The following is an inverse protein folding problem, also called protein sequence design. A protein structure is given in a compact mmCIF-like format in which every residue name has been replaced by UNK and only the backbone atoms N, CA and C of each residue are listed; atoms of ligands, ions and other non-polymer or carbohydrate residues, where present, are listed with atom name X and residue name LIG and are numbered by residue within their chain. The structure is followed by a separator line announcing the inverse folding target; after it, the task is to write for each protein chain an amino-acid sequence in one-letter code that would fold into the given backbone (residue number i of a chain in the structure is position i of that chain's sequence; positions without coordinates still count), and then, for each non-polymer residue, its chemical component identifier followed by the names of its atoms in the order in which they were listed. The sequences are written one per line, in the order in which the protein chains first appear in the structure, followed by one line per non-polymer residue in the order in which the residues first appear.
data_IF_467623735510
#
_entry.id   IF_467623735510
#
_cell.length_a   1.000
_cell.length_b   1.000
_cell.length_c   1.000
_cell.angle_alpha   90.00
_cell.angle_beta   90.00
_cell.angle_gamma   90.00
#
_symmetry.space_group_name_H-M   'P 1'
#
loop_
_entity.id
_entity.type
_entity.pdbx_description
1 polymer ?
#
# COMPACT_ATOMS: atom_id res chain seq x y z
N UNK A 1 6.58 -43.00 -20.29
CA UNK A 1 6.06 -42.13 -20.23
C UNK A 1 5.27 -41.87 -18.92
N UNK A 2 5.98 -40.93 -17.85
CA UNK A 2 5.01 -40.78 -16.83
C UNK A 2 4.37 -40.16 -17.03
N UNK A 3 2.71 -39.48 -16.27
CA UNK A 3 1.74 -38.79 -16.19
C UNK A 3 2.43 -37.66 -15.09
N UNK A 4 2.27 -36.36 -15.93
CA UNK A 4 2.31 -34.83 -15.27
C UNK A 4 0.83 -34.58 -15.08
N UNK A 5 0.69 -34.57 -13.55
CA UNK A 5 -0.36 -33.34 -13.64
C UNK A 5 -0.07 -32.00 -13.25
N UNK A 6 -0.67 -31.00 -13.43
CA UNK A 6 -0.52 -29.78 -13.30
C UNK A 6 -2.00 -29.26 -12.79
N UNK A 7 -2.02 -29.06 -11.60
CA UNK A 7 -3.59 -28.33 -11.30
C UNK A 7 -3.15 -27.04 -10.79
N UNK A 8 -3.96 -25.78 -10.63
CA UNK A 8 -3.70 -24.18 -10.59
C UNK A 8 -4.96 -23.58 -9.81
N UNK A 9 -5.06 -23.11 -9.00
CA UNK A 9 -6.17 -22.03 -8.09
C UNK A 9 -5.66 -20.75 -8.07
N UNK A 10 -6.70 -19.83 -9.19
CA UNK A 10 -6.29 -18.15 -9.17
C UNK A 10 -7.06 -17.51 -7.89
N UNK A 11 -6.92 -16.92 -6.68
CA UNK A 11 -7.72 -16.20 -6.43
C UNK A 11 -7.27 -14.33 -6.86
N UNK A 12 -8.34 -13.60 -6.30
CA UNK A 12 -8.25 -12.54 -6.30
C UNK A 12 -7.62 -11.52 -5.14
N UNK A 13 -6.52 -10.87 -5.48
CA UNK A 13 -5.98 -10.49 -4.47
C UNK A 13 -6.13 -8.92 -3.96
N UNK A 14 -7.37 -8.33 -4.40
CA UNK A 14 -7.63 -6.80 -4.71
C UNK A 14 -9.18 -7.17 -3.62
N UNK A 15 -9.34 -8.35 -2.76
CA UNK A 15 -10.72 -9.18 -2.25
C UNK A 15 -10.18 -8.40 -0.90
N UNK A 16 -9.02 -8.79 -0.39
CA UNK A 16 -8.34 -8.69 0.68
C UNK A 16 -7.97 -7.02 1.13
N UNK A 17 -7.64 -6.97 2.24
CA UNK A 17 -6.97 -5.29 2.83
C UNK A 17 -5.43 -5.55 1.95
N UNK A 18 -5.17 -4.51 1.63
CA UNK A 18 -2.97 -4.13 0.95
C UNK A 18 -2.59 -3.44 2.59
N UNK A 19 -1.89 -4.63 3.10
CA UNK A 19 -0.80 -3.84 3.99
C UNK A 19 -0.32 -2.71 3.71
N UNK A 20 0.29 -2.37 2.11
CA UNK A 20 0.92 -1.47 1.73
C UNK A 20 -0.28 0.09 2.24
N UNK A 21 -1.10 -0.42 2.38
CA UNK A 21 -2.23 1.05 2.07
C UNK A 21 -2.01 1.57 3.69
N UNK A 22 -1.22 1.46 4.51
CA UNK A 22 -0.78 1.76 5.23
C UNK A 22 0.49 2.50 5.23
N UNK A 23 1.04 2.13 4.72
CA UNK A 23 2.16 3.51 4.52
C UNK A 23 1.86 4.67 4.40
N UNK A 24 2.87 5.89 4.78
CA UNK A 24 2.52 7.16 4.48
C UNK A 24 3.01 7.31 3.06
N UNK A 25 3.58 6.96 2.35
CA UNK A 25 4.13 7.18 1.20
C UNK A 25 3.76 5.75 0.22
N UNK A 26 2.42 4.94 0.08
CA UNK A 26 2.78 3.50 -0.77
C UNK A 26 3.67 3.98 -2.18
N UNK A 27 4.09 5.01 -2.39
CA UNK A 27 5.05 4.90 -3.84
C UNK A 27 6.72 4.73 -3.90
N UNK A 28 7.04 4.69 -2.30
CA UNK A 28 8.49 3.92 -1.81
C UNK A 28 8.11 2.75 -1.98
N UNK A 29 7.66 2.03 -2.22
CA UNK A 29 7.42 0.45 -2.58
C UNK A 29 8.00 0.00 -3.99
N UNK A 30 7.89 1.05 -4.90
CA UNK A 30 9.10 0.84 -6.31
C UNK A 30 10.17 1.17 -6.05
N UNK A 31 11.01 0.29 -5.69
CA UNK A 31 12.18 0.51 -6.02
C UNK A 31 12.33 0.16 -7.48
N UNK A 32 12.58 1.36 -8.10
CA UNK A 32 13.17 1.09 -9.72
C UNK A 32 13.96 0.66 -9.98
N UNK A 33 13.30 -0.86 -10.45
CA UNK A 33 14.65 -1.86 -11.08
C UNK A 33 15.26 -1.01 -12.16
N UNK A 34 16.54 -0.32 -11.69
CA UNK A 34 16.96 0.24 -12.74
C UNK A 34 17.28 -0.77 -13.71
N UNK A 35 17.00 -0.77 -14.87
CA UNK A 35 17.46 -1.58 -15.78
C UNK A 35 18.60 -1.20 -16.44
N UNK A 36 19.38 -2.16 -16.09
CA UNK A 36 20.98 -1.88 -16.52
C UNK A 36 21.02 -1.48 -18.09
N UNK A 37 21.38 -0.29 -18.60
CA UNK A 37 22.21 0.27 -19.75
C UNK A 37 21.76 -1.11 -21.10
N UNK A 38 21.15 -1.42 -21.97
CA UNK A 38 21.42 -1.89 -23.10
C UNK A 38 22.72 -2.28 -23.52
N UNK A 39 23.47 -3.20 -23.34
CA UNK A 39 24.57 -3.84 -23.61
C UNK A 39 24.97 -3.02 -24.58
N UNK A 40 26.27 -1.73 -24.87
CA UNK A 40 26.63 -1.34 -26.18
C UNK A 40 27.25 -2.48 -26.52
N UNK A 41 26.68 -3.15 -27.69
CA UNK A 41 28.13 -3.70 -28.79
C UNK A 41 29.02 -2.90 -28.92
N UNK A 42 30.70 -3.87 -28.97
CA UNK A 42 31.27 -3.14 -28.81
C UNK A 42 32.04 -3.05 -30.43
N UNK A 43 32.40 -1.61 -30.23
CA UNK A 43 33.16 -1.08 -31.72
C UNK A 43 34.77 -0.53 -31.16
N UNK A 44 35.80 -1.98 -31.16
CA UNK A 44 36.63 -1.22 -31.24
C UNK A 44 37.32 -0.47 -32.20
N UNK A 45 38.03 0.92 -31.60
CA UNK A 45 38.79 1.97 -32.10
C UNK A 45 39.55 2.58 -31.29
N UNK A 46 41.17 2.15 -31.59
CA UNK A 46 41.79 3.30 -30.73
C UNK A 46 41.62 4.95 -30.82
N UNK A 47 41.98 5.68 -29.83
CA UNK A 47 42.40 7.02 -30.14
C UNK A 47 42.69 7.49 -28.67
N UNK A 48 43.64 8.08 -28.80
CA UNK A 48 44.98 8.96 -27.79
C UNK A 48 44.10 9.86 -26.65
N UNK A 49 44.33 9.87 -25.93
CA UNK A 49 44.16 10.96 -24.72
C UNK A 49 44.58 12.47 -25.16
N UNK A 50 43.33 13.44 -24.35
CA UNK A 50 43.76 14.63 -24.86
C UNK A 50 44.73 15.19 -23.42
N UNK A 51 45.41 16.18 -23.66
CA UNK A 51 46.56 16.67 -22.50
C UNK A 51 46.00 17.64 -21.41
N UNK A 52 46.16 17.28 -19.77
CA UNK A 52 45.49 17.83 -19.00
C UNK A 52 45.95 19.44 -19.31
N UNK A 53 44.86 20.65 -18.92
CA UNK A 53 45.23 21.75 -18.56
C UNK A 53 45.61 22.04 -17.18
N UNK A 54 46.02 22.71 -16.68
CA UNK A 54 46.48 23.30 -15.71
C UNK A 54 45.68 24.19 -14.86
N UNK A 55 45.34 24.99 -13.13
CA UNK A 55 44.57 25.79 -12.91
C UNK A 55 45.12 27.04 -12.52
N UNK A 56 44.82 27.84 -13.21
CA UNK A 56 45.65 29.08 -12.67
C UNK A 56 44.97 30.52 -13.21
N UNK A 57 43.76 30.79 -13.17
CA UNK A 57 43.61 32.85 -12.57
C UNK A 57 42.85 33.34 -11.92
N UNK A 58 42.93 34.19 -10.37
CA UNK A 58 42.21 34.51 -10.08
C UNK A 58 42.47 36.43 -10.61
N UNK A 59 41.26 36.80 -10.51
CA UNK A 59 41.17 38.22 -10.55
C UNK A 59 39.58 38.59 -9.66
N UNK A 60 40.58 39.61 -8.72
CA UNK A 60 39.60 40.50 -7.81
C UNK A 60 39.09 41.32 -8.27
N UNK A 61 37.84 41.87 -7.37
CA UNK A 61 36.83 42.83 -7.22
C UNK A 61 37.57 44.31 -8.56
N UNK A 62 36.65 45.58 -8.22
CA UNK A 62 35.89 46.06 -7.17
C UNK A 62 34.65 46.87 -6.92
N UNK A 63 34.39 46.92 -5.32
CA UNK A 63 33.41 47.97 -4.77
C UNK A 63 32.84 49.00 -5.53
N UNK A 64 31.38 49.48 -4.60
CA UNK A 64 30.53 50.11 -3.89
C UNK A 64 30.15 51.37 -4.81
N UNK A 65 29.38 52.56 -4.08
CA UNK A 65 29.07 52.82 -2.86
C UNK A 65 27.22 52.72 -2.53
N UNK A 66 27.02 52.77 -1.59
CA UNK A 66 26.40 53.49 -0.66
C UNK A 66 25.22 54.59 -1.02
N UNK A 67 23.93 55.09 -0.20
CA UNK A 67 23.38 56.30 0.14
C UNK A 67 22.04 56.21 -0.72
N UNK A 68 20.79 56.87 -0.39
CA UNK A 68 20.23 57.11 1.46
C UNK A 68 19.19 57.27 1.52
N UNK A 69 18.45 57.41 2.73
CA UNK A 69 17.30 56.91 3.48
C UNK A 69 16.96 58.88 2.27
N UNK A 70 15.33 58.50 2.61
CA UNK A 70 13.84 59.31 2.28
C UNK A 70 12.65 59.06 2.89
N UNK A 71 12.39 59.19 4.31
CA UNK A 71 11.23 59.19 4.89
C UNK A 71 10.76 60.85 4.40
N UNK A 72 8.84 60.09 4.17
CA UNK A 72 8.06 61.28 4.62
C UNK A 72 6.24 61.00 3.99
N UNK A 73 5.56 60.75 4.78
CA UNK A 73 4.52 61.57 5.34
C UNK A 73 3.06 60.92 4.25
N UNK A 74 1.76 60.05 5.00
CA UNK A 74 0.73 60.07 5.07
C UNK A 74 0.14 61.77 4.58
N UNK A 75 -1.08 61.63 3.81
CA UNK A 75 -2.32 62.43 4.40
C UNK A 75 -3.30 61.72 4.53
N UNK A 76 -4.06 61.66 5.39
CA UNK A 76 -5.18 61.46 5.41
C UNK A 76 -6.21 62.06 4.50
N UNK A 77 -7.51 60.97 4.27
CA UNK A 77 -9.37 61.40 4.18
C UNK A 77 -9.48 60.58 2.60
N UNK A 78 -10.00 60.06 1.73
CA UNK A 78 -12.11 60.36 2.22
C UNK A 78 -13.08 59.17 1.91
N UNK A 79 -14.06 58.79 2.01
CA UNK A 79 -15.35 58.36 1.88
C UNK A 79 -15.30 57.71 0.81
N UNK A 80 -16.06 56.67 0.35
CA UNK A 80 -17.25 56.31 -0.50
C UNK A 80 -17.17 56.11 -1.50
N UNK A 81 -16.90 54.50 -2.22
CA UNK A 81 -18.37 54.31 -3.28
C UNK A 81 -17.80 52.32 -2.95
N UNK A 82 -19.11 52.12 -2.82
CA UNK A 82 -19.72 50.64 -3.03
C UNK A 82 -19.92 50.68 -4.50
N UNK A 83 -18.95 49.97 -5.12
CA UNK A 83 -19.73 48.60 -6.02
C UNK A 83 -19.05 48.35 -7.15
N UNK A 84 -18.83 46.95 -6.99
CA UNK A 84 -18.31 45.87 -8.00
C UNK A 84 -17.12 45.76 -7.94
N UNK A 85 -16.89 44.29 -6.74
CA UNK A 85 -16.10 43.59 -6.53
C UNK A 85 -16.51 42.28 -6.71
N UNK A 86 -16.15 41.43 -7.93
CA UNK A 86 -16.65 40.44 -8.59
C UNK A 86 -15.58 39.75 -7.91
N UNK A 87 -16.16 38.69 -7.02
CA UNK A 87 -15.73 37.59 -6.29
C UNK A 87 -15.08 37.06 -7.12
N UNK A 88 -13.28 36.89 -7.45
CA UNK A 88 -12.66 35.83 -8.10
C UNK A 88 -12.76 34.93 -6.97
N UNK A 89 -13.39 33.51 -7.69
CA UNK A 89 -13.95 32.33 -6.59
C UNK A 89 -12.71 31.75 -6.07
N UNK A 90 -12.05 31.92 -4.55
CA UNK A 90 -11.24 30.60 -4.27
C UNK A 90 -11.71 29.73 -4.95
N UNK A 91 -10.81 28.43 -5.23
CA UNK A 91 -11.16 27.26 -5.88
C UNK A 91 -11.01 26.25 -5.08
N UNK A 92 -10.35 26.14 -3.92
CA UNK A 92 -10.94 25.54 -2.38
C UNK A 92 -12.18 26.26 -2.06
N UNK A 93 -12.92 26.01 -2.38
CA UNK A 93 -14.67 26.08 -1.65
C UNK A 93 -14.43 25.62 -0.44
N UNK A 94 -14.13 26.17 0.86
CA UNK A 94 -14.32 25.98 1.93
C UNK A 94 -15.67 25.99 2.18
N UNK A 95 -16.60 25.25 2.16
CA UNK A 95 -17.84 25.12 2.66
C UNK A 95 -17.63 25.16 4.11
N UNK A 96 -18.47 26.24 4.79
CA UNK A 96 -18.58 26.06 6.69
C UNK A 96 -19.03 24.93 6.87
N UNK A 97 -18.48 23.85 7.75
CA UNK A 97 -19.22 22.60 7.81
C UNK A 97 -18.91 21.26 7.23
N UNK A 98 -17.89 21.32 6.30
CA UNK A 98 -17.27 19.60 6.09
C UNK A 98 -15.77 19.63 6.29
N UNK A 99 -15.85 18.44 7.22
CA UNK A 99 -14.30 18.51 7.74
C UNK A 99 -13.44 17.91 6.59
N UNK A 100 -12.54 18.24 6.19
CA UNK A 100 -11.87 18.30 5.53
C UNK A 100 -11.78 16.27 5.64
N UNK A 101 -11.03 15.68 4.24
CA UNK A 101 -11.30 14.37 3.62
C UNK A 101 -10.23 13.72 4.52
N UNK A 102 -10.52 12.82 4.95
CA UNK A 102 -9.52 12.23 6.07
C UNK A 102 -8.20 11.29 5.23
N UNK A 103 -7.09 11.51 5.46
CA UNK A 103 -5.59 11.29 4.52
C UNK A 103 -5.92 9.89 4.46
N UNK A 104 -5.48 9.37 3.25
CA UNK A 104 -5.24 7.81 3.02
C UNK A 104 -4.78 6.77 3.70
N UNK A 105 -3.66 7.38 4.64
CA UNK A 105 -3.06 6.69 5.89
C UNK A 105 -4.01 6.39 6.77
N UNK A 106 -4.68 7.33 7.29
CA UNK A 106 -5.72 7.35 8.28
C UNK A 106 -6.61 6.30 7.92
N UNK A 107 -7.48 6.34 6.74
CA UNK A 107 -8.33 6.24 6.42
C UNK A 107 -8.20 4.23 5.99
N UNK A 108 -6.96 4.30 5.75
CA UNK A 108 -6.13 2.67 5.85
C UNK A 108 -5.93 2.21 7.31
N UNK A 109 -5.64 3.05 8.32
CA UNK A 109 -5.31 2.64 9.34
C UNK A 109 -6.50 2.24 10.00
N UNK A 110 -7.53 3.21 9.89
CA UNK A 110 -9.16 2.71 10.30
C UNK A 110 -9.22 1.08 9.86
N UNK A 111 -9.79 1.48 8.75
CA UNK A 111 -10.10 0.35 8.01
C UNK A 111 -9.16 -1.01 8.21
N UNK A 112 -7.81 -1.06 8.90
CA UNK A 112 -7.23 -2.17 9.60
C UNK A 112 -7.70 -2.54 10.79
N UNK A 113 -7.73 -1.29 11.49
CA UNK A 113 -8.65 -1.66 12.85
C UNK A 113 -10.17 -2.06 12.74
N UNK A 114 -10.55 -1.94 11.79
CA UNK A 114 -11.64 -2.46 11.75
C UNK A 114 -11.95 -3.86 11.46
N UNK A 115 -10.89 -4.42 10.73
CA UNK A 115 -10.41 -5.98 10.33
C UNK A 115 -10.27 -6.00 11.53
N UNK A 116 -9.53 -6.13 11.61
CA UNK A 116 -9.12 -6.55 13.18
C UNK A 116 -10.26 -7.44 14.19
N UNK A 117 -11.13 -6.04 14.24
CA UNK A 117 -12.56 -5.78 14.85
C UNK A 117 -13.37 -6.97 14.34
N UNK A 118 -13.32 -7.28 13.25
CA UNK A 118 -14.18 -7.73 12.86
C UNK A 118 -13.63 -9.41 12.52
N UNK A 119 -12.35 -9.57 12.79
CA UNK A 119 -11.81 -10.97 12.82
C UNK A 119 -11.21 -11.43 14.02
N UNK A 120 -11.79 -10.54 15.41
CA UNK A 120 -12.20 -10.41 17.02
C UNK A 120 -10.16 -10.74 17.24
N UNK A 121 -9.03 -9.99 16.80
CA UNK A 121 -7.95 -9.56 16.60
C UNK A 121 -7.82 -8.86 17.34
N UNK A 122 -6.63 -8.87 18.36
CA UNK A 122 -5.84 -7.52 19.44
C UNK A 122 -5.56 -6.32 18.39
N UNK A 123 -5.79 -5.27 18.74
CA UNK A 123 -5.35 -4.17 18.26
C UNK A 123 -4.20 -3.48 18.64
N UNK A 124 -3.77 -4.01 19.89
CA UNK A 124 -2.26 -3.55 20.79
C UNK A 124 -1.15 -3.48 19.86
N UNK A 125 -0.59 -4.24 18.43
CA UNK A 125 0.39 -4.16 17.60
C UNK A 125 0.18 -3.17 16.55
N UNK A 126 -1.55 -2.74 16.09
CA UNK A 126 -1.67 -1.76 14.77
C UNK A 126 0.09 -0.41 14.99
N UNK A 127 0.14 0.02 16.20
CA UNK A 127 0.48 1.01 16.55
C UNK A 127 2.78 0.21 16.26
N UNK A 128 2.97 -0.48 16.65
CA UNK A 128 4.51 -1.14 16.17
C UNK A 128 4.14 -1.77 14.30
N UNK A 129 2.85 -2.17 14.13
CA UNK A 129 2.92 -1.89 12.77
C UNK A 129 3.16 -0.69 11.88
N UNK A 130 2.37 0.01 12.17
CA UNK A 130 2.84 1.51 11.52
C UNK A 130 4.39 2.05 12.23
N UNK A 131 5.23 1.56 12.42
CA UNK A 131 6.57 2.14 13.38
C UNK A 131 7.26 1.36 12.10
N UNK A 132 7.00 0.21 11.86
CA UNK A 132 7.95 -0.50 11.40
C UNK A 132 7.54 -0.17 9.82
N UNK A 133 6.76 0.22 9.37
CA UNK A 133 6.70 0.50 7.87
C UNK A 133 6.51 1.89 7.49
N UNK A 134 7.13 2.90 8.90
CA UNK A 134 6.90 4.10 8.08
C UNK A 134 8.54 4.55 7.85
N UNK A 135 8.87 5.75 7.80
CA UNK A 135 10.26 6.16 7.01
C UNK A 135 10.74 6.95 8.85
N UNK A 136 10.48 7.18 9.22
CA UNK A 136 10.60 7.70 10.70
C UNK A 136 11.37 7.25 11.97
N UNK A 137 11.68 6.90 12.80
CA UNK A 137 12.02 6.71 13.83
C UNK A 137 11.56 6.95 15.16
N UNK A 138 10.10 7.47 15.33
CA UNK A 138 9.69 8.46 16.09
C UNK A 138 8.31 7.17 16.67
N UNK A 139 8.40 6.62 17.67
CA UNK A 139 8.03 5.18 18.29
C UNK A 139 6.22 6.21 18.76
N UNK A 140 5.48 5.90 18.00
CA UNK A 140 3.75 5.59 18.56
C UNK A 140 3.46 5.19 19.82
N UNK A 141 2.69 6.16 20.68
CA UNK A 141 2.49 5.77 21.97
C UNK A 141 0.96 5.00 21.91
N UNK A 142 0.58 3.97 22.41
CA UNK A 142 1.18 3.70 24.13
C UNK A 142 2.25 2.30 23.33
N UNK A 143 2.37 1.94 22.26
CA UNK A 143 2.25 0.12 22.10
C UNK A 143 3.42 0.39 20.99
N UNK A 144 3.70 1.55 20.18
CA UNK A 144 4.69 1.44 19.06
C UNK A 144 5.94 0.88 19.67
N UNK A 145 6.52 0.72 18.45
CA UNK A 145 8.44 -0.25 18.38
C UNK A 145 8.92 0.59 17.42
N UNK A 146 10.50 1.27 17.60
CA UNK A 146 11.27 1.18 16.91
C UNK A 146 12.86 0.96 17.12
N UNK A 147 13.77 1.06 16.16
CA UNK A 147 15.49 0.66 16.10
C UNK A 147 15.44 0.07 17.55
N UNK A 148 15.06 1.17 18.89
CA UNK A 148 15.58 1.19 20.34
C UNK A 148 14.67 0.18 20.85
N UNK A 149 13.63 -0.90 20.19
CA UNK A 149 13.23 -1.84 20.64
C UNK A 149 13.82 -2.82 20.37
N UNK A 150 14.27 -3.17 18.97
CA UNK A 150 14.22 -4.39 18.26
C UNK A 150 15.51 -4.77 18.06
N UNK A 151 16.67 -3.83 18.80
CA UNK A 151 18.39 -3.30 18.68
C UNK A 151 18.13 -4.34 19.68
N UNK A 152 17.19 -4.37 21.15
CA UNK A 152 17.62 -5.01 22.16
C UNK A 152 17.21 -6.60 21.84
N UNK A 153 16.40 -7.14 21.12
CA UNK A 153 16.04 -8.53 20.95
C UNK A 153 17.53 -9.50 20.76
N UNK A 154 17.04 -10.47 20.52
CA UNK A 154 17.92 -11.70 20.46
C UNK A 154 17.36 -12.32 19.17
N UNK A 155 18.00 -12.63 17.96
CA UNK A 155 19.08 -11.90 17.60
C UNK A 155 18.57 -10.47 17.52
N UNK A 156 19.59 -9.62 17.31
CA UNK A 156 19.34 -7.73 17.26
C UNK A 156 19.15 -7.39 15.72
N UNK A 157 17.82 -6.39 15.46
CA UNK A 157 18.00 -6.12 13.96
C UNK A 157 16.76 -4.35 13.98
N UNK A 158 16.36 -4.37 13.63
CA UNK A 158 15.71 -3.10 12.97
C UNK A 158 14.53 -2.90 12.30
N UNK A 159 13.72 -2.04 12.58
CA UNK A 159 12.55 -1.52 11.74
C UNK A 159 13.32 -1.76 10.29
N UNK A 160 11.82 -2.26 9.64
CA UNK A 160 12.14 -2.13 8.06
C UNK A 160 12.04 -0.54 7.23
N UNK A 161 11.35 0.00 7.88
CA UNK A 161 11.14 1.87 7.26
C UNK A 161 10.99 1.64 6.10
N UNK A 162 9.69 0.77 5.75
CA UNK A 162 9.46 0.50 4.33
C UNK A 162 8.53 -0.23 4.26
N UNK A 163 6.78 -0.25 3.33
CA UNK A 163 6.33 -1.25 3.25
C UNK A 163 6.63 -2.52 3.30
N UNK A 164 5.58 -3.58 4.31
CA UNK A 164 5.97 -5.02 3.93
C UNK A 164 5.91 -5.99 3.02
N UNK A 165 7.19 -6.51 2.77
CA UNK A 165 7.16 -6.94 1.75
C UNK A 165 6.82 -8.51 1.75
N UNK A 166 5.92 -8.85 2.99
CA UNK A 166 5.29 -10.18 3.03
C UNK A 166 4.47 -10.02 4.41
N UNK A 167 3.43 -10.58 4.37
CA UNK A 167 2.60 -10.73 5.26
C UNK A 167 3.11 -11.70 6.61
N UNK A 168 3.97 -12.48 5.59
CA UNK A 168 5.40 -12.98 7.35
C UNK A 168 5.95 -12.23 7.76
N UNK A 169 6.43 -11.06 7.24
CA UNK A 169 7.64 -10.02 8.10
C UNK A 169 6.50 -9.62 9.11
N UNK A 170 5.02 -9.46 9.45
CA UNK A 170 4.60 -9.13 10.62
C UNK A 170 5.15 -9.90 12.20
N UNK A 171 5.99 -11.15 11.64
CA UNK A 171 6.17 -12.21 12.95
C UNK A 171 7.75 -11.10 13.49
N UNK A 172 7.91 -10.59 12.69
CA UNK A 172 9.14 -9.41 13.42
C UNK A 172 8.88 -8.35 14.00
N UNK A 173 7.21 -7.82 13.67
CA UNK A 173 6.82 -6.99 14.26
C UNK A 173 6.79 -7.15 16.03
N UNK A 174 6.64 -6.19 16.84
CA UNK A 174 6.26 -5.96 17.94
C UNK A 174 4.32 -6.56 18.80
N UNK A 175 4.62 -7.34 19.73
CA UNK A 175 2.87 -8.31 19.78
C UNK A 175 2.29 -8.82 18.54
N UNK A 176 2.75 -9.35 17.28
CA UNK A 176 1.79 -10.06 16.40
C UNK A 176 3.10 -11.60 16.71
N UNK A 177 2.37 -12.52 16.40
CA UNK A 177 2.94 -13.84 16.84
C UNK A 177 1.94 -14.83 15.81
N UNK A 178 2.13 -16.10 15.89
CA UNK A 178 1.92 -16.76 14.64
C UNK A 178 0.22 -16.89 14.34
N UNK A 179 -0.16 -16.97 15.54
CA UNK A 179 -1.52 -17.52 15.55
C UNK A 179 -2.38 -16.18 14.89
N UNK A 180 -1.86 -14.63 15.30
CA UNK A 180 -2.49 -13.44 15.08
C UNK A 180 -1.86 -13.32 13.50
N UNK A 181 -0.96 -13.84 12.71
CA UNK A 181 -0.19 -13.85 11.33
C UNK A 181 -1.32 -15.02 10.47
N UNK A 182 -1.38 -16.26 11.40
CA UNK A 182 -2.50 -17.21 10.46
C UNK A 182 -3.64 -16.62 10.45
N UNK A 183 -4.44 -16.53 11.55
CA UNK A 183 -5.93 -15.59 11.21
C UNK A 183 -6.15 -14.47 10.54
N UNK A 184 -4.84 -13.58 10.44
CA UNK A 184 -4.77 -12.21 9.35
C UNK A 184 -4.59 -12.60 8.64
N UNK A 185 -3.84 -13.62 8.28
CA UNK A 185 -3.18 -13.73 6.44
C UNK A 185 -4.22 -14.06 5.33
N UNK A 186 -5.52 -14.91 5.75
CA UNK A 186 -6.35 -14.73 4.70
C UNK A 186 -6.94 -13.49 4.26
N UNK A 187 -7.15 -12.63 4.55
CA UNK A 187 -7.72 -11.53 4.64
C UNK A 187 -6.70 -10.11 4.38
N UNK A 188 -5.65 -10.39 4.50
CA UNK A 188 -4.69 -9.20 3.62
C UNK A 188 -3.50 -9.61 2.84
N UNK A 189 -3.35 -8.27 2.30
CA UNK A 189 -2.19 -8.70 1.06
C UNK A 189 -0.85 -7.85 1.54
N UNK A 190 0.14 -8.14 0.41
CA UNK A 190 1.31 -7.25 0.52
C UNK A 190 1.61 -7.24 -1.28
N UNK A 191 0.99 -5.42 -1.62
CA UNK A 191 1.12 -5.32 -3.27
C UNK A 191 2.17 -4.38 -3.51
N UNK A 192 2.75 -3.97 -4.55
CA UNK A 192 3.69 -3.11 -4.85
C UNK A 192 3.27 -1.78 -4.13
N UNK A 193 1.87 -1.89 -4.91
CA UNK A 193 1.25 -0.03 -4.65
C UNK A 193 0.33 -0.45 -4.11
N UNK A 194 -0.21 1.26 -2.95
CA UNK A 194 -1.66 0.42 -2.22
C UNK A 194 -2.88 0.10 -3.89
N UNK A 195 -3.69 -0.23 -2.90
CA UNK A 195 -4.79 -0.87 -4.15
C UNK A 195 -5.88 -0.59 -3.00
N UNK A 196 -7.64 -0.12 -3.83
CA UNK A 196 -8.79 -0.18 -3.16
C UNK A 196 -9.00 -1.73 -3.03
N UNK A 197 -10.02 -1.77 -2.22
CA UNK A 197 -10.95 -3.55 -2.01
C UNK A 197 -11.70 -3.62 -2.83
N UNK A 198 -11.43 -4.86 -3.67
CA UNK A 198 -12.42 -5.25 -4.48
C UNK A 198 -13.93 -5.69 -4.01
N UNK A 199 -15.12 -5.15 -4.22
CA UNK A 199 -16.06 -5.70 -3.23
C UNK A 199 -17.20 -6.71 -3.89
N UNK A 200 -16.82 -7.19 -5.27
CA UNK A 200 -17.39 -8.31 -5.60
C UNK A 200 -16.48 -9.53 -5.26
N UNK A 201 -15.07 -9.40 -4.62
CA UNK A 201 -14.40 -10.67 -4.33
C UNK A 201 -14.07 -10.48 -3.00
N UNK A 202 -14.08 -9.37 -1.82
CA UNK A 202 -13.45 -9.48 -0.85
C UNK A 202 -14.51 -10.77 0.03
N UNK A 203 -13.79 -10.52 1.15
CA UNK A 203 -14.44 -11.54 2.52
C UNK A 203 -16.06 -10.55 3.07
N UNK A 204 -16.33 -11.40 3.40
CA UNK A 204 -17.66 -10.72 4.48
C UNK A 204 -16.74 -9.68 6.21
N UNK A 205 -15.75 -10.51 6.20
CA UNK A 205 -14.60 -9.36 6.94
C UNK A 205 -14.26 -8.42 7.04
N UNK A 206 -13.87 -8.64 5.50
CA UNK A 206 -13.44 -7.50 4.67
C UNK A 206 -14.27 -6.50 4.00
N UNK A 207 -15.37 -6.90 3.94
CA UNK A 207 -16.04 -5.90 3.63
C UNK A 207 -17.06 -5.14 5.10
N UNK A 208 -17.16 -5.61 6.32
CA UNK A 208 -16.99 -5.29 7.27
C UNK A 208 -16.20 -3.84 8.07
N UNK A 209 -14.84 -4.20 7.44
CA UNK A 209 -13.80 -3.31 7.61
C UNK A 209 -13.99 -1.88 6.75
N UNK A 210 -14.99 -1.97 5.41
CA UNK A 210 -14.84 -0.52 5.24
C UNK A 210 -15.71 0.57 5.98
N UNK A 211 -16.53 0.37 6.56
CA UNK A 211 -17.40 1.11 7.39
C UNK A 211 -17.54 0.35 8.67
N UNK A 212 -17.21 0.78 9.96
CA UNK A 212 -17.75 0.48 11.13
C UNK A 212 -19.06 0.38 11.79
N UNK A 213 -20.02 0.71 10.78
CA UNK A 213 -21.54 0.49 10.65
C UNK A 213 -21.72 -0.88 9.36
N UNK A 214 -21.01 -1.33 8.73
CA UNK A 214 -21.09 -2.83 8.08
C UNK A 214 -21.47 -3.78 9.38
N UNK A 215 -22.25 -4.18 9.48
CA UNK A 215 -22.59 -5.35 10.16
C UNK A 215 -22.29 -7.08 10.08
N UNK A 216 -22.24 -7.40 10.27
CA UNK A 216 -21.74 -9.13 9.70
C UNK A 216 -22.57 -9.88 8.63
N UNK A 217 -24.01 -9.28 9.51
CA UNK A 217 -25.63 -9.40 8.61
C UNK A 217 -25.64 -8.78 7.57
N UNK A 218 -25.07 -7.56 7.58
CA UNK A 218 -25.55 -6.91 6.40
C UNK A 218 -24.22 -6.68 5.29
N UNK A 219 -23.09 -7.44 5.83
CA UNK A 219 -21.83 -7.91 4.58
C UNK A 219 -22.24 -9.38 4.36
N UNK A 220 -22.69 -10.10 4.85
CA UNK A 220 -23.36 -11.71 4.55
C UNK A 220 -24.28 -11.28 3.23
N UNK A 221 -25.43 -10.11 3.49
CA UNK A 221 -26.21 -9.61 2.44
C UNK A 221 -25.44 -9.27 1.21
N UNK A 222 -24.49 -8.27 1.18
CA UNK A 222 -24.09 -7.78 0.08
C UNK A 222 -23.40 -9.09 -0.61
N UNK A 223 -22.97 -9.88 0.16
CA UNK A 223 -21.93 -10.85 -0.62
C UNK A 223 -23.15 -12.19 -1.34
N UNK A 224 -24.05 -11.86 -1.06
CA UNK A 224 -25.05 -12.71 -1.84
C UNK A 224 -25.69 -12.03 -2.90
N UNK A 225 -26.05 -10.52 -2.73
CA UNK A 225 -26.78 -9.75 -3.35
C UNK A 225 -25.22 -9.67 -4.88
N UNK A 226 -23.67 -9.89 -4.62
CA UNK A 226 -23.20 -9.80 -5.68
C UNK A 226 -22.92 -11.12 -6.12
N UNK A 227 -23.37 -11.93 -5.58
CA UNK A 227 -23.71 -13.81 -6.65
C UNK A 227 -24.38 -13.67 -7.52
N UNK A 228 -25.83 -12.55 -7.02
CA UNK A 228 -26.92 -12.50 -8.16
C UNK A 228 -27.06 -11.73 -9.01
N UNK A 229 -25.90 -10.49 -8.75
CA UNK A 229 -25.33 -9.63 -9.94
C UNK A 229 -24.66 -8.65 -9.28
N UNK A 230 -23.02 -8.86 -10.04
CA UNK A 230 -22.05 -7.88 -9.42
C UNK A 230 -21.71 -6.73 -9.32
N UNK A 231 -21.76 -5.70 -8.80
CA UNK A 231 -21.38 -4.43 -8.63
C UNK A 231 -20.50 -3.78 -9.48
N UNK A 232 -21.03 -3.10 -10.66
CA UNK A 232 -19.97 -2.50 -11.74
C UNK A 232 -19.45 -0.88 -11.48
N UNK A 233 -19.94 -0.24 -10.25
CA UNK A 233 -19.07 0.74 -9.88
C UNK A 233 -19.72 1.23 -8.27
N UNK A 234 -19.11 2.10 -8.11
CA UNK A 234 -19.19 2.67 -6.80
C UNK A 234 -20.36 3.28 -6.43
N UNK A 235 -20.77 4.07 -7.52
CA UNK A 235 -22.12 4.31 -7.72
C UNK A 235 -23.51 3.66 -7.45
N UNK A 236 -23.04 2.42 -8.36
CA UNK A 236 -24.03 1.21 -7.66
C UNK A 236 -23.90 0.28 -6.23
N UNK A 237 -22.89 0.31 -6.00
CA UNK A 237 -22.63 -0.13 -4.78
C UNK A 237 -23.10 0.80 -3.36
N UNK A 238 -22.97 1.66 -3.71
CA UNK A 238 -23.16 2.47 -2.44
C UNK A 238 -24.76 2.91 -2.25
N UNK A 239 -25.30 3.07 -3.57
CA UNK A 239 -26.99 2.99 -3.62
C UNK A 239 -27.80 1.40 -3.40
N UNK A 240 -26.85 1.02 -2.95
CA UNK A 240 -27.63 -0.16 -2.56
C UNK A 240 -28.57 0.22 -0.95
N UNK A 241 -29.35 -1.01 -0.50
CA UNK A 241 -30.49 0.05 0.52
C UNK A 241 -29.81 -0.72 1.86
N UNK A 242 -28.58 -1.31 1.73
CA UNK A 242 -28.33 -1.83 3.26
C UNK A 242 -27.00 -0.57 3.21
N UNK A 243 -26.84 0.11 2.32
CA UNK A 243 -25.57 0.92 2.39
C UNK A 243 -25.89 2.83 2.72
N UNK A 244 -27.09 3.19 1.94
CA UNK A 244 -27.71 4.01 1.36
C UNK A 244 -27.17 5.59 2.81
N UNK A 245 -27.22 4.94 4.23
CA UNK A 245 -26.96 5.66 5.39
C UNK A 245 -25.42 5.11 5.81
N UNK A 246 -24.34 4.88 5.05
CA UNK A 246 -23.03 4.67 5.26
C UNK A 246 -22.21 5.97 4.03
N UNK A 247 -21.01 6.15 4.78
CA UNK A 247 -20.30 7.01 4.40
C UNK A 247 -18.99 6.40 3.91
N UNK A 248 -18.96 5.65 3.07
CA UNK A 248 -17.81 4.73 2.21
C UNK A 248 -17.20 5.68 1.23
N UNK A 249 -16.00 5.80 1.13
CA UNK A 249 -14.96 6.26 0.28
C UNK A 249 -15.11 5.79 -0.85
N UNK A 250 -15.13 6.24 -1.86
CA UNK A 250 -15.16 5.73 -3.55
C UNK A 250 -13.88 5.59 -3.75
N UNK A 251 -12.97 5.88 -3.27
CA UNK A 251 -11.60 5.75 -4.10
C UNK A 251 -10.80 4.50 -3.32
N UNK A 252 -11.70 4.38 -2.18
CA UNK A 252 -11.52 2.82 -1.36
C UNK A 252 -11.90 1.63 -2.10
N UNK A 253 -12.91 1.65 -3.20
CA UNK A 253 -13.84 0.77 -3.48
C UNK A 253 -13.38 0.45 -5.49
N UNK A 254 -13.13 -1.31 -5.44
CA UNK A 254 -12.79 -1.66 -6.70
C UNK A 254 -13.94 -2.51 -7.24
N UNK A 255 -13.76 -2.62 -8.42
CA UNK A 255 -15.06 -3.50 -9.19
C UNK A 255 -14.35 -4.50 -9.75
N UNK A 256 -13.74 -4.19 -10.03
CA UNK A 256 -12.29 -5.36 -10.99
C UNK A 256 -11.18 -4.98 -10.51
N UNK A 257 -10.57 -6.10 -11.13
CA UNK A 257 -8.98 -7.05 -10.33
C UNK A 257 -7.68 -6.90 -11.00
N UNK A 258 -6.87 -6.48 -10.59
CA UNK A 258 -5.75 -6.38 -11.34
C UNK A 258 -4.43 -7.39 -11.19
N UNK A 259 -4.30 -7.92 -9.61
CA UNK A 259 -3.65 -8.47 -8.97
C UNK A 259 -4.19 -9.70 -8.33
N UNK A 260 -3.23 -10.95 -8.94
CA UNK A 260 -4.37 -12.48 -8.21
C UNK A 260 -2.93 -13.32 -8.12
N UNK A 261 -3.39 -13.83 -6.98
CA UNK A 261 -2.47 -15.16 -6.68
C UNK A 261 -2.88 -16.17 -7.35
N UNK A 262 -2.32 -16.88 -8.03
CA UNK A 262 -1.95 -18.16 -8.63
C UNK A 262 -1.39 -19.29 -7.87
N UNK A 263 -2.01 -20.30 -7.40
CA UNK A 263 -1.35 -21.85 -6.35
C UNK A 263 -1.63 -22.39 -7.70
N UNK A 264 -0.16 -23.22 -7.55
CA UNK A 264 0.04 -24.25 -8.43
C UNK A 264 0.73 -25.17 -8.19
N UNK A 265 0.31 -26.54 -8.20
CA UNK A 265 0.82 -27.73 -8.03
C UNK A 265 1.19 -28.65 -8.90
N UNK A 266 2.12 -29.03 -9.73
CA UNK A 266 2.62 -30.12 -10.28
C UNK A 266 3.32 -31.31 -9.51
N UNK A 267 2.78 -32.46 -10.30
CA UNK A 267 2.80 -33.91 -9.87
C UNK A 267 3.41 -34.23 -10.67
N UNK A 268 4.58 -35.12 -10.56
CA UNK A 268 5.32 -35.68 -11.62
C UNK A 268 5.36 -37.11 -10.84
N UNK A 269 5.82 -38.56 -11.41
CA UNK A 269 5.85 -39.84 -10.85
C UNK A 269 6.82 -39.97 -9.34
N UNK A 270 7.76 -38.80 -9.52
CA UNK A 270 9.21 -38.59 -8.72
C UNK A 270 9.21 -37.85 -7.62
N UNK A 271 8.32 -36.75 -7.90
CA UNK A 271 8.05 -35.47 -7.71
C UNK A 271 6.55 -34.84 -7.20
N UNK A 272 7.07 -33.98 -6.25
CA UNK A 272 5.41 -32.72 -6.31
C UNK A 272 5.89 -31.43 -5.62
N UNK A 273 5.83 -30.77 -6.39
CA UNK A 273 5.98 -29.63 -6.23
C UNK A 273 4.94 -28.49 -6.26
N UNK A 274 4.74 -27.48 -4.93
CA UNK A 274 3.97 -26.50 -5.02
C UNK A 274 4.84 -25.00 -5.32
N UNK A 275 3.85 -24.19 -5.97
CA UNK A 275 4.22 -22.80 -6.38
C UNK A 275 3.36 -21.66 -5.86
N UNK A 276 3.24 -20.68 -5.13
CA UNK A 276 2.54 -19.54 -5.17
C UNK A 276 3.18 -18.30 -6.09
N UNK A 277 2.39 -17.54 -7.25
CA UNK A 277 2.84 -16.93 -7.58
C UNK A 277 1.99 -15.46 -7.60
N UNK A 278 2.28 -14.37 -7.73
CA UNK A 278 1.22 -12.87 -7.44
C UNK A 278 1.35 -12.60 -9.12
N UNK A 279 0.46 -12.34 -9.97
CA UNK A 279 0.30 -12.23 -10.99
C UNK A 279 -0.41 -11.16 -10.94
N UNK A 280 0.06 -9.58 -12.20
CA UNK A 280 -0.55 -8.49 -12.23
C UNK A 280 -1.04 -8.73 -13.85
N UNK A 281 -1.98 -8.05 -14.15
CA UNK A 281 -2.98 -8.09 -14.93
C UNK A 281 -2.93 -6.50 -15.77
N UNK A 282 -2.37 -6.17 -16.95
CA UNK A 282 -2.40 -4.60 -17.52
C UNK A 282 -2.24 -4.88 -18.95
N UNK A 283 -3.44 -4.31 -19.50
CA UNK A 283 -3.76 -4.16 -20.99
C UNK A 283 -3.60 -5.84 -21.50
N UNK A 284 -4.62 -6.31 -20.76
CA UNK A 284 -4.88 -8.09 -21.23
C UNK A 284 -3.59 -8.67 -21.03
N UNK A 285 -2.36 -8.73 -20.79
CA UNK A 285 -1.49 -9.32 -20.45
C UNK A 285 -1.27 -9.41 -18.95
N UNK A 286 -0.83 -10.99 -18.54
CA UNK A 286 -0.67 -10.94 -17.35
C UNK A 286 0.91 -11.10 -17.10
N UNK A 287 1.65 -10.69 -15.80
CA UNK A 287 3.26 -10.75 -15.65
C UNK A 287 3.24 -11.19 -14.45
N UNK A 288 4.11 -12.19 -14.30
CA UNK A 288 4.75 -12.69 -12.75
C UNK A 288 4.93 -11.49 -11.72
N UNK A 289 4.76 -10.96 -11.06
CA UNK A 289 5.81 -10.35 -10.35
C UNK A 289 7.11 -10.80 -8.96
N UNK A 290 6.11 -12.00 -8.48
CA UNK A 290 6.47 -12.83 -7.81
C UNK A 290 6.13 -14.44 -7.72
N UNK A 291 7.26 -15.29 -7.26
CA UNK A 291 7.08 -16.85 -7.49
C UNK A 291 8.00 -17.25 -6.08
N UNK A 292 7.26 -17.97 -5.82
CA UNK A 292 7.90 -18.95 -4.54
C UNK A 292 7.29 -20.16 -4.36
N UNK A 293 8.56 -20.95 -4.72
CA UNK A 293 8.10 -22.51 -3.93
C UNK A 293 7.46 -23.09 -2.33
N UNK A 294 6.14 -23.60 -2.80
CA UNK A 294 5.86 -24.23 -1.41
C UNK A 294 6.16 -25.06 -1.08
N UNK A 295 6.74 -25.34 0.44
CA UNK A 295 6.91 -26.46 0.95
C UNK A 295 5.59 -27.08 1.60
N UNK A 296 5.86 -28.13 0.64
CA UNK A 296 4.73 -29.02 0.89
C UNK A 296 5.00 -29.73 2.64
N UNK A 297 3.82 -30.12 3.14
CA UNK A 297 3.42 -30.96 4.32
C UNK A 297 4.30 -32.59 3.29
N UNK A 298 5.27 -33.35 4.61
CA UNK A 298 4.97 -34.63 3.87
C UNK A 298 4.00 -35.23 3.97
N UNK A 299 3.83 -36.21 2.78
CA UNK A 299 2.54 -36.52 2.69
C UNK A 299 2.83 -37.04 4.23
N UNK A 300 1.22 -37.50 4.80
CA UNK A 300 1.41 -38.36 5.81
C UNK A 300 1.04 -39.96 5.00
N UNK A 301 2.15 -40.49 5.43
CA UNK A 301 2.03 -42.11 4.88
C UNK A 301 1.40 -42.42 5.73
N UNK A 302 0.05 -43.17 5.37
CA UNK A 302 -1.33 -43.89 6.34
C UNK A 302 -0.08 -45.04 6.35
N UNK A 303 0.79 -45.16 7.25
CA UNK A 303 1.01 -46.33 8.08
C UNK A 303 -0.15 -47.69 7.70
N UNK A 304 0.36 -48.30 6.56
CA UNK A 304 -0.08 -49.59 6.51
C UNK A 304 -0.66 -50.36 7.62
N UNK A 305 -1.41 -50.54 8.29
CA UNK A 305 -1.31 -51.54 9.59
C UNK A 305 -1.44 -53.18 8.81
N UNK A 306 -0.03 -53.57 9.58
CA UNK A 306 0.40 -55.27 9.08
C UNK A 306 -0.93 -56.17 9.08
#
# INVERSE_FOLDING_TARGET
RGETRITGRLQDLLGRFNLTNLSPDPAIGMGTSEQPPPDAAGTDAGGDPPPMEDPASLSMTPDGPEEVVGETAEPLGDAANEEGRVATGDPAGNRPGLEPPMPPAQRAEQQFRSLLKALELDETPVQAILDWIDPDNETRFPNGAEDDYYSRQTPAYRTSNRPLASVRELLLVRGVDAAFVERLGPFVTCLPTATPVNVNTASREVLMSLDPGISSGMARLLVQARETQPFTDAAAFMRHPLLQYRRLDAEGLAFASQYFLLESEIVTRDQERAFESTLTRANRQASVLDRRQRVMDAPEFLESEP
#
